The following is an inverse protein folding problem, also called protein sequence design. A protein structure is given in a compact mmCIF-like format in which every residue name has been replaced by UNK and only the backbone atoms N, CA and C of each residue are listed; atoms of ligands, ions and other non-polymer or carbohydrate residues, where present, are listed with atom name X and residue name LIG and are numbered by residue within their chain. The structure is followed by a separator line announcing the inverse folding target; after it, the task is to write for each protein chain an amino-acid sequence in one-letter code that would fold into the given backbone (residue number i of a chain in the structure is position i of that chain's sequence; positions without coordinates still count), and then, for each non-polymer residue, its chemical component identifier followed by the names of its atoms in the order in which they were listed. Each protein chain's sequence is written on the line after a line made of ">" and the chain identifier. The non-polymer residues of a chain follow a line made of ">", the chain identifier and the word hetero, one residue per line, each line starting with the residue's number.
data_IF_347968143182
#
_entry.id   IF_347968143182
#
_cell.length_a   1.000
_cell.length_b   1.000
_cell.length_c   1.000
_cell.angle_alpha   90.00
_cell.angle_beta   90.00
_cell.angle_gamma   90.00
#
_symmetry.space_group_name_H-M   'P 1'
#
loop_
_entity.id
_entity.type
_entity.pdbx_description
1 polymer ?
#
# COMPACT_ATOMS: atom_id res chain seq x y z
N UNK A 1 -25.03 -1.18 -12.67
CA UNK A 1 -25.36 -1.45 -11.02
C UNK A 1 -24.41 -0.94 -10.32
N UNK A 2 -24.70 0.27 -9.18
CA UNK A 2 -23.70 0.95 -8.17
C UNK A 2 -23.31 -0.03 -7.30
N UNK A 3 -22.53 -0.46 -6.83
CA UNK A 3 -22.46 -1.17 -5.18
C UNK A 3 -23.12 -0.31 -4.30
N UNK A 4 -23.51 -0.59 -3.36
CA UNK A 4 -23.82 -0.30 -1.57
C UNK A 4 -22.79 0.52 -1.41
N UNK A 5 -22.38 1.38 -0.87
CA UNK A 5 -21.77 2.15 -0.42
C UNK A 5 -21.03 1.50 0.83
N UNK A 6 -19.73 0.98 0.80
CA UNK A 6 -18.92 0.88 2.17
C UNK A 6 -19.08 2.08 2.88
N UNK A 7 -19.37 1.55 4.32
CA UNK A 7 -19.17 2.32 5.49
C UNK A 7 -17.97 1.61 6.55
N UNK A 8 -17.71 3.48 7.41
CA UNK A 8 -16.85 2.59 8.36
C UNK A 8 -16.71 3.44 9.59
N UNK A 9 -17.23 2.88 10.58
CA UNK A 9 -17.19 4.13 12.30
C UNK A 9 -16.08 4.10 12.90
N UNK A 10 -15.87 5.17 13.00
CA UNK A 10 -14.85 5.63 13.43
C UNK A 10 -15.63 6.25 15.10
N UNK A 11 -14.24 6.04 15.98
CA UNK A 11 -15.25 6.09 17.77
C UNK A 11 -13.86 6.97 18.60
N UNK A 12 -13.87 8.09 18.93
CA UNK A 12 -13.72 8.52 19.71
C UNK A 12 -13.10 7.29 21.41
N UNK A 13 -11.85 7.70 21.66
CA UNK A 13 -11.28 6.70 22.94
C UNK A 13 -10.59 6.94 23.57
N UNK A 14 -10.73 8.45 23.64
CA UNK A 14 -10.00 9.52 24.68
C UNK A 14 -8.77 9.95 24.16
N UNK A 15 -7.88 11.09 24.84
CA UNK A 15 -7.15 11.75 24.55
C UNK A 15 -7.04 12.25 23.30
N UNK A 16 -6.10 11.85 22.66
CA UNK A 16 -5.82 11.62 21.04
C UNK A 16 -6.12 10.08 20.15
N UNK A 17 -6.85 9.37 20.93
CA UNK A 17 -6.87 8.02 20.11
C UNK A 17 -8.47 8.13 19.84
N UNK A 18 -8.43 7.35 18.34
CA UNK A 18 -9.31 6.47 17.92
C UNK A 18 -9.46 5.12 17.42
N UNK A 19 -10.93 4.65 17.13
CA UNK A 19 -10.98 3.14 16.77
C UNK A 19 -11.51 3.15 15.57
N UNK A 20 -11.18 2.60 15.03
CA UNK A 20 -11.62 2.59 13.42
C UNK A 20 -12.65 0.95 13.49
N UNK A 21 -13.95 1.01 12.55
CA UNK A 21 -14.15 -0.46 13.14
C UNK A 21 -15.04 -0.59 11.04
N UNK A 22 -14.48 -1.63 10.80
CA UNK A 22 -14.96 -1.71 8.97
C UNK A 22 -16.28 -2.83 9.42
N UNK A 23 -17.26 -2.71 8.44
CA UNK A 23 -18.04 -3.82 8.18
C UNK A 23 -17.89 -4.93 8.15
N UNK A 24 -16.98 -5.71 7.72
CA UNK A 24 -15.95 -6.90 8.11
C UNK A 24 -15.72 -7.11 9.94
N UNK A 25 -15.75 -6.00 10.56
CA UNK A 25 -15.57 -6.18 11.84
C UNK A 25 -13.87 -6.49 11.99
N UNK A 26 -13.49 -5.65 11.83
CA UNK A 26 -12.02 -5.47 12.18
C UNK A 26 -11.49 -4.11 12.60
N UNK A 27 -11.21 -4.02 13.33
CA UNK A 27 -11.11 -2.83 14.25
C UNK A 27 -8.92 -1.81 13.80
N UNK A 28 -9.03 -0.85 13.97
CA UNK A 28 -7.87 -0.25 13.50
C UNK A 28 -7.83 1.02 14.53
N UNK A 29 -6.41 0.74 15.57
CA UNK A 29 -6.36 2.08 16.45
C UNK A 29 -5.73 3.15 15.58
N UNK A 30 -6.03 4.26 16.18
CA UNK A 30 -5.61 5.49 15.33
C UNK A 30 -4.75 6.37 16.67
N UNK A 31 -3.86 6.89 16.65
CA UNK A 31 -3.35 7.89 17.44
C UNK A 31 -2.51 9.52 16.77
N UNK A 32 -2.94 10.42 16.82
CA UNK A 32 -1.86 11.63 16.54
C UNK A 32 -0.79 12.31 16.97
N UNK A 33 -1.04 11.96 18.34
CA UNK A 33 -0.12 12.25 19.21
C UNK A 33 1.64 11.77 18.74
N UNK A 34 2.24 12.99 18.33
CA UNK A 34 3.56 12.17 18.04
C UNK A 34 4.32 12.11 18.90
N UNK A 35 4.19 12.66 20.82
CA UNK A 35 4.92 12.19 21.86
C UNK A 35 4.75 10.89 22.23
N UNK A 36 3.65 10.42 21.83
CA UNK A 36 3.67 8.86 22.45
C UNK A 36 3.92 8.07 20.86
N UNK A 37 3.43 8.24 19.84
CA UNK A 37 3.51 7.53 18.65
C UNK A 37 2.78 6.15 18.94
N UNK A 38 2.14 5.34 19.15
CA UNK A 38 1.92 4.10 19.86
C UNK A 38 0.71 3.59 18.82
N UNK A 39 0.68 4.27 17.87
CA UNK A 39 -0.37 3.60 17.13
C UNK A 39 -0.11 4.47 15.31
N UNK A 40 -1.27 4.15 14.19
CA UNK A 40 -0.66 4.89 13.28
C UNK A 40 -1.57 5.96 13.34
N UNK A 41 -1.09 6.85 12.50
CA UNK A 41 -1.84 8.18 11.82
C UNK A 41 -2.69 8.00 10.81
N UNK A 42 -3.77 8.67 10.76
CA UNK A 42 -4.52 8.79 9.19
C UNK A 42 -3.74 8.68 7.96
N UNK A 43 -2.90 9.67 8.00
CA UNK A 43 -2.23 9.86 6.97
C UNK A 43 -1.04 8.25 6.54
N UNK A 44 -0.36 8.15 7.44
CA UNK A 44 0.50 6.73 7.72
C UNK A 44 -0.92 5.56 7.03
N UNK A 45 -1.77 5.45 7.57
CA UNK A 45 -2.81 4.74 7.06
C UNK A 45 -2.92 4.28 5.86
N UNK A 46 -3.13 5.62 5.00
CA UNK A 46 -3.37 5.98 3.29
C UNK A 46 -1.65 5.12 2.89
N UNK A 47 -0.75 5.13 3.02
CA UNK A 47 0.44 4.82 2.81
C UNK A 47 -0.11 3.60 2.58
N UNK A 48 -0.15 2.71 4.00
CA UNK A 48 -0.41 1.25 3.73
C UNK A 48 -1.28 0.70 3.37
N UNK A 49 -2.50 1.68 3.13
CA UNK A 49 -4.02 0.92 2.14
C UNK A 49 -2.95 0.99 0.57
N UNK A 50 -2.31 1.58 0.28
CA UNK A 50 -1.67 1.79 -1.11
C UNK A 50 -0.68 0.99 -1.25
N UNK A 51 0.27 0.81 -0.83
CA UNK A 51 1.39 -0.53 -0.66
C UNK A 51 0.30 -2.03 -0.31
N UNK A 52 -0.58 -1.65 0.53
CA UNK A 52 -0.93 -3.75 0.79
C UNK A 52 -2.00 -3.45 -0.60
N UNK A 53 -2.73 -2.79 -1.50
CA UNK A 53 -3.40 -2.77 -2.71
C UNK A 53 -2.83 -3.09 -3.80
N UNK A 54 -1.65 -2.38 -3.82
CA UNK A 54 -0.86 -2.59 -4.96
C UNK A 54 0.02 -4.02 -4.72
N UNK A 55 0.32 -4.25 -3.69
CA UNK A 55 0.90 -5.72 -3.47
C UNK A 55 0.00 -6.74 -3.52
N UNK A 56 -0.90 -6.59 -3.57
CA UNK A 56 -2.04 -8.14 -3.51
C UNK A 56 -2.19 -7.92 -5.02
N UNK A 57 -2.23 -6.84 -5.69
CA UNK A 57 -2.45 -7.12 -7.75
C UNK A 57 -0.94 -7.72 -7.89
N UNK A 58 -0.12 -7.34 -7.41
CA UNK A 58 1.48 -7.64 -8.09
C UNK A 58 1.70 -9.41 -7.56
N UNK A 59 1.52 -9.75 -6.31
CA UNK A 59 1.62 -11.07 -6.29
C UNK A 59 0.62 -12.35 -6.54
N UNK A 60 -0.20 -11.43 -6.48
CA UNK A 60 -1.64 -12.70 -7.11
C UNK A 60 -1.31 -12.70 -9.09
N UNK A 61 -0.67 -11.56 -9.83
CA UNK A 61 -0.38 -11.93 -11.13
C UNK A 61 0.65 -12.54 -11.23
N UNK A 62 1.70 -12.30 -10.53
CA UNK A 62 3.53 -13.01 -10.57
C UNK A 62 2.95 -14.31 -10.15
N UNK A 63 2.07 -15.25 -9.24
CA UNK A 63 1.88 -16.29 -9.24
C UNK A 63 0.73 -17.03 -10.35
N UNK A 64 -0.24 -16.65 -11.14
CA UNK A 64 -0.64 -16.74 -12.31
C UNK A 64 -0.06 -17.30 -12.97
N UNK A 65 1.03 -16.28 -13.15
CA UNK A 65 2.62 -16.47 -14.07
C UNK A 65 3.63 -17.17 -13.79
N UNK A 66 3.09 -17.60 -12.65
CA UNK A 66 4.53 -19.13 -12.14
C UNK A 66 5.99 -18.41 -11.53
N UNK A 67 5.49 -17.14 -11.31
CA UNK A 67 6.72 -16.48 -10.67
C UNK A 67 6.78 -17.16 -9.62
N UNK A 68 8.17 -17.82 -9.28
CA UNK A 68 8.56 -18.09 -7.47
C UNK A 68 9.21 -16.81 -6.96
N UNK A 69 8.19 -16.02 -5.98
CA UNK A 69 8.54 -14.83 -4.86
C UNK A 69 8.58 -15.88 -3.60
N UNK A 70 9.42 -15.54 -3.12
CA UNK A 70 10.18 -15.83 -1.92
C UNK A 70 9.73 -14.92 -0.57
N UNK A 71 9.97 -13.69 -1.45
CA UNK A 71 9.87 -12.61 -0.28
C UNK A 71 9.28 -11.53 -1.12
N UNK A 72 8.56 -10.34 -0.76
CA UNK A 72 8.11 -9.32 -1.08
C UNK A 72 7.39 -8.32 -0.09
N UNK A 73 8.32 -7.15 -0.44
CA UNK A 73 8.19 -5.69 0.63
C UNK A 73 8.09 -4.64 -0.17
N UNK A 74 7.07 -3.78 0.16
CA UNK A 74 7.06 -2.45 -0.54
C UNK A 74 7.12 -0.79 0.23
N UNK A 75 7.82 -0.37 -0.45
CA UNK A 75 8.02 0.74 0.88
C UNK A 75 7.08 1.71 -0.20
N UNK A 76 6.43 2.72 0.80
CA UNK A 76 5.83 3.60 0.21
C UNK A 76 6.30 5.00 1.02
N UNK A 77 6.47 6.30 0.09
CA UNK A 77 7.24 7.10 0.54
C UNK A 77 6.22 8.06 0.28
N UNK A 78 5.41 9.19 0.98
CA UNK A 78 4.89 10.35 1.16
C UNK A 78 5.74 11.55 1.25
N UNK A 79 5.34 12.49 0.21
CA UNK A 79 5.54 13.99 0.51
C UNK A 79 4.79 14.89 0.38
N UNK A 80 4.16 15.55 1.26
CA UNK A 80 3.02 16.39 1.57
C UNK A 80 3.10 17.79 1.38
N UNK A 81 2.56 18.53 1.61
CA UNK A 81 2.47 19.79 1.14
C UNK A 81 3.27 20.43 2.36
N UNK A 82 3.56 21.50 2.88
CA UNK A 82 4.29 22.21 4.30
C UNK A 82 2.84 22.96 4.64
N UNK A 83 1.61 23.55 3.79
CA UNK A 83 0.85 24.85 4.54
C UNK A 83 -0.33 23.23 4.65
N UNK A 84 -1.29 23.88 5.48
CA UNK A 84 -2.63 23.10 5.45
C UNK A 84 -3.78 23.66 4.30
N UNK A 85 -3.86 22.31 3.80
CA UNK A 85 -4.52 20.82 4.30
C UNK A 85 -2.96 20.42 4.10
N UNK A 86 -2.51 19.48 4.45
CA UNK A 86 -1.13 18.91 4.56
C UNK A 86 -1.27 17.45 3.10
N UNK A 87 -2.23 17.75 2.34
CA UNK A 87 -2.42 16.47 1.37
C UNK A 87 -0.68 16.10 1.11
N UNK A 88 -0.63 14.70 0.42
CA UNK A 88 0.37 14.14 -0.47
C UNK A 88 0.50 14.81 -1.37
N UNK A 89 1.26 15.32 -2.39
CA UNK A 89 1.63 15.76 -3.52
C UNK A 89 2.54 14.69 -4.42
N UNK A 90 3.12 13.80 -3.88
CA UNK A 90 3.83 12.37 -4.22
C UNK A 90 4.17 11.45 -3.12
N UNK A 91 3.97 10.07 -3.71
CA UNK A 91 3.87 8.89 -3.52
C UNK A 91 4.64 8.24 -4.34
N UNK A 92 5.75 7.77 -3.96
CA UNK A 92 6.76 6.74 -4.43
C UNK A 92 6.10 5.49 -3.81
N UNK A 93 6.09 4.51 -4.34
CA UNK A 93 5.93 3.07 -4.25
C UNK A 93 7.26 2.09 -4.91
N UNK A 94 7.97 1.43 -4.22
CA UNK A 94 8.92 0.82 -4.47
C UNK A 94 8.84 -0.50 -4.18
N UNK A 95 9.14 -1.35 -4.86
CA UNK A 95 8.04 -2.91 -4.75
C UNK A 95 9.55 -3.57 -4.83
N UNK A 96 10.10 -4.59 -3.88
CA UNK A 96 11.30 -4.80 -3.47
C UNK A 96 10.78 -6.41 -3.55
N UNK A 97 11.09 -7.52 -4.58
CA UNK A 97 11.22 -8.72 -4.41
C UNK A 97 12.33 -9.58 -4.31
N UNK A 98 11.73 -10.35 -3.87
CA UNK A 98 12.99 -11.92 -3.84
C UNK A 98 12.34 -13.23 -4.23
N UNK A 99 13.14 -13.70 -4.95
CA UNK A 99 12.22 -15.09 -5.72
C UNK A 99 13.54 -15.88 -6.70
N UNK A 100 13.35 -17.31 -7.11
CA UNK A 100 14.44 -17.62 -8.01
C UNK A 100 14.01 -17.74 -9.57
N UNK A 101 15.14 -17.20 -10.30
CA UNK A 101 14.58 -16.84 -11.65
C UNK A 101 13.25 -15.89 -11.87
N UNK A 102 13.28 -15.09 -11.11
CA UNK A 102 12.15 -13.92 -11.53
C UNK A 102 12.67 -13.19 -12.51
N UNK A 103 11.72 -12.92 -13.36
CA UNK A 103 12.03 -12.54 -14.78
C UNK A 103 11.20 -11.05 -14.84
N UNK A 104 12.27 -9.99 -14.85
CA UNK A 104 11.86 -8.39 -14.91
C UNK A 104 10.78 -7.73 -15.89
N UNK A 105 10.78 -8.66 -16.69
CA UNK A 105 9.64 -8.37 -17.83
C UNK A 105 8.01 -8.75 -16.73
N UNK A 106 8.07 -9.70 -16.31
CA UNK A 106 6.76 -10.10 -15.30
C UNK A 106 6.79 -9.06 -14.59
N UNK A 107 7.78 -9.07 -13.75
CA UNK A 107 7.51 -8.16 -12.72
C UNK A 107 7.29 -6.68 -13.14
N UNK A 108 7.98 -6.35 -14.17
CA UNK A 108 7.47 -4.67 -14.44
C UNK A 108 5.92 -4.42 -15.35
N UNK A 109 5.70 -5.81 -15.95
CA UNK A 109 4.01 -5.97 -16.67
C UNK A 109 3.01 -5.69 -15.40
N UNK A 110 3.24 -6.88 -14.16
CA UNK A 110 2.62 -7.36 -12.92
C UNK A 110 1.97 -5.46 -12.06
N UNK A 111 3.30 -5.19 -12.23
CA UNK A 111 3.21 -3.64 -11.76
C UNK A 111 2.80 -2.66 -12.31
N UNK A 112 2.88 -2.65 -13.42
CA UNK A 112 1.92 -1.83 -14.41
C UNK A 112 0.71 -2.18 -14.35
N UNK A 113 0.44 -3.37 -14.78
CA UNK A 113 -1.26 -3.69 -14.41
C UNK A 113 -1.99 -3.29 -13.37
N UNK A 114 -1.34 -3.89 -11.75
CA UNK A 114 -1.72 -2.77 -10.74
C UNK A 114 -2.27 -1.68 -10.63
N UNK A 115 -0.68 -0.83 -11.37
CA UNK A 115 -0.99 0.75 -10.95
C UNK A 115 -1.93 1.51 -12.17
N UNK A 116 -2.09 0.74 -13.58
CA UNK A 116 -2.93 1.20 -14.39
C UNK A 116 -4.20 0.90 -14.38
N UNK A 117 -4.31 -0.28 -13.76
CA UNK A 117 -5.58 -1.01 -14.24
C UNK A 117 -6.24 -1.63 -12.96
N UNK A 118 -5.68 -2.48 -12.04
CA UNK A 118 -6.62 -2.70 -10.88
C UNK A 118 -6.65 -1.93 -9.65
N UNK A 119 -5.50 -1.43 -8.66
CA UNK A 119 -5.43 -0.69 -7.19
C UNK A 119 -6.21 0.44 -7.42
N UNK A 120 -7.41 0.18 -6.92
CA UNK A 120 -8.25 0.85 -6.62
C UNK A 120 -7.93 2.47 -5.45
N UNK A 121 -6.98 1.99 -4.74
CA UNK A 121 -6.62 2.91 -4.10
C UNK A 121 -5.57 3.99 -5.07
N UNK A 122 -4.58 3.12 -5.77
CA UNK A 122 -4.04 4.38 -6.25
C UNK A 122 -4.69 5.16 -7.22
N UNK A 123 -6.02 4.61 -7.72
CA UNK A 123 -7.17 5.03 -8.88
C UNK A 123 -7.62 6.47 -7.32
N UNK A 124 -7.71 6.29 -6.45
CA UNK A 124 -8.38 6.91 -5.51
C UNK A 124 -7.36 8.10 -5.65
N UNK A 125 -5.73 7.71 -5.31
CA UNK A 125 -5.44 8.95 -4.90
C UNK A 125 -5.22 9.89 -6.24
N UNK A 126 -4.72 9.30 -7.36
CA UNK A 126 -3.93 9.56 -8.34
C UNK A 126 -4.29 10.91 -8.64
N UNK A 127 -5.97 11.62 -8.78
CA UNK A 127 -6.08 12.64 -8.68
C UNK A 127 -5.47 13.40 -8.01
N UNK A 128 -5.33 13.34 -6.86
CA UNK A 128 -4.53 14.34 -5.54
C UNK A 128 -3.45 14.47 -5.50
N UNK A 129 -2.33 13.17 -5.81
CA UNK A 129 -1.12 13.12 -6.18
C UNK A 129 -0.48 12.20 -7.03
N UNK A 130 0.77 12.62 -7.21
CA UNK A 130 1.71 12.21 -8.55
C UNK A 130 2.19 10.36 -7.60
N UNK A 131 1.84 9.50 -8.41
CA UNK A 131 2.49 8.30 -7.90
C UNK A 131 3.43 8.13 -9.00
N UNK A 132 4.97 7.47 -7.67
CA UNK A 132 6.03 7.03 -8.74
C UNK A 132 5.91 5.22 -8.53
N UNK A 133 5.77 4.64 -9.40
CA UNK A 133 6.67 3.34 -9.24
C UNK A 133 8.11 2.56 -9.43
N UNK A 134 8.76 2.23 -8.83
CA UNK A 134 9.59 1.24 -9.22
C UNK A 134 9.72 0.20 -8.37
N UNK A 135 11.00 -0.89 -8.97
CA UNK A 135 11.22 -1.81 -8.31
C UNK A 135 12.22 -3.06 -8.76
N UNK A 136 13.02 -3.60 -7.87
CA UNK A 136 14.18 -3.97 -7.16
C UNK A 136 13.48 -5.54 -7.48
N UNK A 137 14.64 -6.35 -8.11
CA UNK A 137 14.83 -7.71 -8.00
C UNK A 137 16.00 -8.09 -7.38
N UNK A 138 15.26 -8.89 -6.39
CA UNK A 138 16.73 -9.43 -5.54
C UNK A 138 16.96 -11.02 -5.62
N UNK A 139 17.50 -11.81 -6.09
CA UNK A 139 18.22 -13.13 -6.98
C UNK A 139 18.05 -13.76 -5.12
N UNK A 140 17.38 -14.63 -5.06
CA UNK A 140 18.07 -15.74 -4.07
C UNK A 140 18.81 -16.84 -4.46
N UNK A 141 19.68 -16.98 -3.45
CA UNK A 141 20.95 -17.96 -3.89
C UNK A 141 20.67 -19.68 -3.23
N UNK A 142 20.73 -20.41 -4.26
CA UNK A 142 20.61 -21.65 -4.34
C UNK A 142 21.21 -22.43 -3.14
N UNK A 143 21.39 -21.91 -2.03
CA UNK A 143 22.43 -21.85 -0.57
C UNK A 143 21.15 -21.30 0.33
N UNK A 144 20.40 -20.12 0.15
CA UNK A 144 19.41 -20.11 1.04
C UNK A 144 17.83 -20.75 1.24
N UNK A 145 18.18 -21.99 2.50
CA UNK A 145 16.94 -22.46 2.45
C UNK A 145 16.42 -22.01 3.78
#
# INVERSE_FOLDING_TARGET
>A
MAEKGTTANIHFAGDDWFVGVTPSGHAQAIETNSDRSSAATPMELLLIALGSCTGVDVISILKKQRQEVTNYRIEVKGERRADFPRSYTRLEVKHVLRGRRLAAPAVARAIELSDQKYCSVAATLRGAAEIVTSYEIEEEDPGDV
#
